data_IF_915179806193
#
_entry.id   IF_915179806193
#
_cell.length_a   1.000
_cell.length_b   1.000
_cell.length_c   1.000
_cell.angle_alpha   90.00
_cell.angle_beta   90.00
_cell.angle_gamma   90.00
#
_symmetry.space_group_name_H-M   'P 1'
#
loop_
_entity.id
_entity.type
_entity.pdbx_description
1 polymer ?
#
# COMPACT_ATOMS: atom_id res chain seq x y z
N UNK A 1 10.95 -0.76 -26.14
CA UNK A 1 10.65 -1.26 -23.94
C UNK A 1 9.10 -0.84 -24.35
N UNK A 2 8.30 -0.81 -24.05
CA UNK A 2 6.93 -0.17 -23.57
C UNK A 2 6.82 0.80 -22.38
N UNK A 3 7.06 1.99 -22.05
CA UNK A 3 6.98 3.10 -20.47
C UNK A 3 5.89 1.73 -19.79
N UNK A 4 6.20 1.55 -19.04
CA UNK A 4 4.92 0.58 -18.25
C UNK A 4 4.16 1.87 -17.90
N UNK A 5 2.43 2.43 -18.08
CA UNK A 5 2.30 3.31 -17.88
C UNK A 5 1.69 2.65 -16.37
N UNK A 6 2.77 3.30 -15.57
CA UNK A 6 2.92 2.77 -14.12
C UNK A 6 2.44 3.84 -13.10
N UNK A 7 1.10 4.10 -13.39
CA UNK A 7 -0.20 4.45 -12.64
C UNK A 7 -0.08 3.86 -11.01
N UNK A 8 -0.16 2.42 -11.18
CA UNK A 8 -0.29 1.53 -9.95
C UNK A 8 0.89 1.81 -9.09
N UNK A 9 1.78 1.94 -9.40
CA UNK A 9 3.62 1.64 -8.94
C UNK A 9 3.92 3.44 -8.08
N UNK A 10 3.33 4.45 -9.08
CA UNK A 10 3.37 5.92 -8.35
C UNK A 10 2.19 5.71 -7.18
N UNK A 11 1.26 5.39 -7.25
CA UNK A 11 0.18 5.37 -6.25
C UNK A 11 0.43 4.20 -4.86
N UNK A 12 1.45 3.56 -5.23
CA UNK A 12 1.63 2.42 -4.55
C UNK A 12 3.04 3.07 -3.42
N UNK A 13 3.83 4.03 -4.28
CA UNK A 13 5.03 4.53 -3.63
C UNK A 13 4.31 5.73 -2.50
N UNK A 14 3.24 6.67 -3.42
CA UNK A 14 2.76 7.43 -2.49
C UNK A 14 1.84 6.91 -1.01
N UNK A 15 1.01 6.14 -1.48
CA UNK A 15 0.24 5.42 -0.27
C UNK A 15 1.31 4.49 0.79
N UNK A 16 2.06 4.34 0.39
CA UNK A 16 3.23 4.02 1.51
C UNK A 16 3.76 4.95 2.36
N UNK A 17 4.20 6.26 1.61
CA UNK A 17 4.48 7.46 2.29
C UNK A 17 3.86 8.47 2.83
N UNK A 18 2.62 8.01 2.58
CA UNK A 18 1.63 9.01 3.22
C UNK A 18 1.11 7.78 4.85
N UNK A 19 1.06 6.70 4.50
CA UNK A 19 0.91 5.28 5.84
C UNK A 19 2.15 6.04 6.46
N UNK A 20 3.11 6.02 6.64
CA UNK A 20 4.25 6.39 6.88
C UNK A 20 3.87 7.73 7.74
N UNK A 21 4.13 8.46 7.25
CA UNK A 21 3.81 9.71 7.98
C UNK A 21 2.77 9.87 8.81
N UNK A 22 1.76 9.76 8.35
CA UNK A 22 0.48 9.03 9.75
C UNK A 22 0.72 8.77 10.55
N UNK A 23 1.85 7.56 10.27
CA UNK A 23 2.20 6.84 11.66
C UNK A 23 3.06 7.34 12.77
N UNK A 24 3.57 8.06 12.05
CA UNK A 24 4.24 9.16 12.60
C UNK A 24 4.08 10.13 12.83
N UNK A 25 2.40 10.47 12.52
CA UNK A 25 2.04 12.03 12.98
C UNK A 25 0.94 11.21 14.47
N UNK A 26 0.44 10.25 14.31
CA UNK A 26 0.12 9.49 15.61
C UNK A 26 0.62 9.23 16.55
N UNK A 27 1.88 8.74 16.57
CA UNK A 27 2.79 8.85 17.85
C UNK A 27 3.16 9.65 18.71
N UNK A 28 2.81 10.84 17.71
CA UNK A 28 2.97 12.37 18.33
C UNK A 28 1.62 12.97 18.97
N UNK A 29 0.91 12.67 18.56
CA UNK A 29 -0.62 12.70 18.69
C UNK A 29 -1.14 12.11 19.82
N UNK A 30 -0.22 10.59 19.85
CA UNK A 30 -0.55 9.70 21.13
C UNK A 30 -0.58 10.09 22.88
N UNK A 31 0.20 11.25 22.60
CA UNK A 31 0.73 12.01 24.13
C UNK A 31 -0.71 12.69 24.37
N UNK A 32 -1.74 12.91 23.79
CA UNK A 32 -2.67 13.81 23.96
C UNK A 32 -4.06 12.68 24.29
N UNK A 33 -4.28 11.64 23.60
CA UNK A 33 -5.39 11.08 23.54
C UNK A 33 -4.99 9.71 23.76
N UNK A 34 -4.93 8.98 24.72
CA UNK A 34 -5.45 7.61 25.11
C UNK A 34 -6.63 7.44 24.58
N UNK A 35 -7.22 7.32 23.22
CA UNK A 35 -8.13 6.18 22.66
C UNK A 35 -7.96 5.05 22.74
N UNK A 36 -8.00 4.09 23.02
CA UNK A 36 -7.55 2.91 22.73
C UNK A 36 -8.40 2.45 21.47
N UNK A 37 -9.13 3.28 20.57
CA UNK A 37 -9.08 2.56 19.14
C UNK A 37 -8.64 3.37 18.32
N UNK A 38 -7.17 3.06 17.82
CA UNK A 38 -6.46 3.56 17.09
C UNK A 38 -6.85 4.09 15.80
N UNK A 39 -6.37 5.37 15.37
CA UNK A 39 -6.66 6.50 14.22
C UNK A 39 -7.52 5.89 13.03
N UNK A 40 -8.67 5.79 12.61
CA UNK A 40 -9.99 5.45 11.88
C UNK A 40 -9.30 5.47 10.24
N UNK A 41 -8.58 6.56 10.09
CA UNK A 41 -8.18 7.09 9.13
C UNK A 41 -6.56 6.61 8.82
N UNK A 42 -5.55 6.45 9.65
CA UNK A 42 -5.06 5.37 9.43
C UNK A 42 -5.15 3.81 9.02
N UNK A 43 -5.91 3.86 10.07
CA UNK A 43 -6.32 1.79 9.42
C UNK A 43 -6.79 2.03 7.93
N UNK A 44 -7.66 3.03 7.13
CA UNK A 44 -8.16 3.00 6.21
C UNK A 44 -7.30 3.24 5.19
N UNK A 45 -6.45 3.89 5.69
CA UNK A 45 -5.18 3.90 4.38
C UNK A 45 -4.55 2.97 4.33
N UNK A 46 -3.80 2.37 5.60
CA UNK A 46 -3.19 1.18 5.57
C UNK A 46 -3.94 0.01 4.51
N UNK A 47 -4.78 -0.39 5.28
CA UNK A 47 -5.94 -0.98 4.49
C UNK A 47 -5.70 -0.80 3.07
N UNK A 48 -6.27 -0.05 2.42
CA UNK A 48 -6.01 0.65 0.88
C UNK A 48 -4.85 0.14 0.90
N UNK A 49 -3.36 0.50 0.77
CA UNK A 49 -1.70 0.14 0.68
C UNK A 49 -1.80 -1.37 0.43
N UNK A 50 -2.72 -2.48 1.09
CA UNK A 50 -2.43 -3.89 1.08
C UNK A 50 -2.94 -4.21 -0.13
N UNK A 51 -4.78 -3.52 0.08
CA UNK A 51 -5.85 -3.76 -1.43
C UNK A 51 -4.25 -3.43 -2.66
N UNK A 52 -3.71 -2.71 -2.91
CA UNK A 52 -3.00 -2.12 -3.88
C UNK A 52 -1.79 -3.13 -4.03
N UNK A 53 -1.19 -3.34 -2.81
CA UNK A 53 0.01 -4.23 -3.18
C UNK A 53 -0.61 -5.70 -3.24
N UNK A 54 -1.49 -6.37 -3.13
CA UNK A 54 -2.16 -6.98 -4.09
C UNK A 54 -2.19 -7.57 -4.85
N UNK A 55 -3.04 -6.39 -5.83
CA UNK A 55 -3.05 -6.14 -7.15
C UNK A 55 -1.83 -6.32 -7.49
N UNK A 56 -0.81 -5.62 -7.61
CA UNK A 56 0.67 -6.15 -8.24
C UNK A 56 1.10 -7.54 -7.74
N UNK A 57 1.04 -7.71 -6.94
CA UNK A 57 1.55 -8.82 -6.68
C UNK A 57 0.60 -10.05 -7.56
N UNK A 58 -0.65 -9.57 -7.47
CA UNK A 58 -1.50 -10.99 -8.44
C UNK A 58 -0.79 -10.53 -10.07
N UNK A 59 -0.86 -9.08 -10.18
CA UNK A 59 -0.31 -9.43 -11.88
C UNK A 59 1.49 -9.86 -11.50
N UNK A 60 2.20 -9.85 -10.98
CA UNK A 60 3.02 -10.43 -10.99
C UNK A 60 3.24 -11.87 -10.58
N UNK A 61 2.45 -12.49 -9.89
CA UNK A 61 1.61 -14.36 -10.08
C UNK A 61 1.34 -14.56 -11.43
N UNK A 62 0.53 -14.03 -12.06
CA UNK A 62 0.11 -14.07 -13.27
C UNK A 62 0.76 -14.17 -14.82
N UNK A 63 1.84 -13.12 -14.34
CA UNK A 63 2.80 -13.32 -15.82
C UNK A 63 3.99 -14.42 -15.33
N UNK A 64 4.32 -14.57 -14.20
CA UNK A 64 5.05 -16.10 -13.50
C UNK A 64 4.62 -16.75 -13.93
N UNK A 65 2.95 -17.34 -13.73
CA UNK A 65 2.34 -18.75 -13.91
C UNK A 65 2.35 -18.84 -15.60
N UNK A 66 2.04 -17.78 -16.44
CA UNK A 66 2.12 -17.52 -18.10
C UNK A 66 3.64 -17.96 -18.57
N UNK A 67 4.54 -17.83 -17.87
CA UNK A 67 5.73 -17.77 -18.56
C UNK A 67 6.18 -19.34 -18.21
N UNK A 68 5.17 -19.58 -17.21
CA UNK A 68 6.13 -20.92 -16.34
C UNK A 68 5.39 -22.01 -17.60
N UNK A 69 4.25 -21.86 -17.75
CA UNK A 69 3.19 -22.57 -18.67
C UNK A 69 3.30 -22.51 -19.51
N UNK A 70 4.21 -21.69 -20.73
CA UNK A 70 4.62 -21.47 -21.93
C UNK A 70 5.38 -22.48 -22.08
N UNK A 71 6.35 -23.29 -21.15
CA UNK A 71 7.72 -24.16 -20.97
C UNK A 71 7.45 -25.56 -21.12
#
# INVERSE_FOLDING_TARGET
MGSPSNGIYILQREITLVVTAMRRSSRWSAYSQRDEDGDPLLSSFAQLKDVLNNITGNVYIYQFYSFFHLY
#
